data_IF_907610614481
#
_entry.id   IF_907610614481
#
_cell.length_a   1.000
_cell.length_b   1.000
_cell.length_c   1.000
_cell.angle_alpha   90.00
_cell.angle_beta   90.00
_cell.angle_gamma   90.00
#
_symmetry.space_group_name_H-M   'P 1'
#
loop_
_entity.id
_entity.type
_entity.pdbx_description
1 polymer ?
#
# COMPACT_ATOMS: atom_id res chain seq x y z
N UNK A 1 -52.03 -15.89 -51.78
CA UNK A 1 -51.10 -14.68 -51.36
C UNK A 1 -49.75 -14.69 -50.54
N UNK A 2 -49.08 -13.69 -51.08
CA UNK A 2 -47.29 -13.96 -50.48
C UNK A 2 -47.06 -13.66 -49.52
N UNK A 3 -45.53 -14.13 -49.17
CA UNK A 3 -44.80 -13.16 -48.12
C UNK A 3 -44.77 -13.93 -47.10
N UNK A 4 -43.90 -14.84 -46.51
CA UNK A 4 -42.72 -14.03 -46.51
C UNK A 4 -42.64 -14.37 -44.70
N UNK A 5 -41.52 -15.07 -43.73
CA UNK A 5 -39.77 -14.91 -44.12
C UNK A 5 -39.63 -15.83 -43.19
N UNK A 6 -38.33 -16.80 -44.26
CA UNK A 6 -37.09 -17.91 -43.78
C UNK A 6 -36.38 -16.81 -42.35
N UNK A 7 -36.24 -17.11 -41.19
CA UNK A 7 -34.88 -16.67 -40.76
C UNK A 7 -34.94 -18.02 -39.49
N UNK A 8 -33.54 -18.62 -40.22
CA UNK A 8 -32.85 -19.88 -39.68
C UNK A 8 -31.77 -18.87 -38.58
N UNK A 9 -32.36 -19.52 -37.22
CA UNK A 9 -31.15 -19.74 -36.28
C UNK A 9 -30.99 -20.81 -35.48
N UNK A 10 -30.18 -21.59 -35.88
CA UNK A 10 -28.96 -22.60 -35.20
C UNK A 10 -28.50 -22.13 -34.03
N UNK A 11 -28.76 -23.21 -32.63
CA UNK A 11 -29.31 -24.39 -32.42
C UNK A 11 -28.83 -24.54 -30.41
N UNK A 12 -29.09 -25.61 -30.19
CA UNK A 12 -28.32 -26.59 -29.25
C UNK A 12 -27.52 -25.78 -28.04
N UNK A 13 -27.82 -26.63 -26.95
CA UNK A 13 -27.07 -26.50 -25.89
C UNK A 13 -27.18 -26.49 -24.21
N UNK A 14 -27.77 -27.68 -23.38
CA UNK A 14 -28.27 -27.61 -22.15
C UNK A 14 -26.96 -27.68 -21.44
N UNK A 15 -27.14 -26.69 -20.40
CA UNK A 15 -25.99 -26.17 -19.26
C UNK A 15 -26.72 -24.80 -18.66
N UNK A 16 -27.32 -25.72 -17.00
CA UNK A 16 -28.03 -25.45 -16.04
C UNK A 16 -26.96 -25.40 -15.35
N UNK A 17 -26.00 -24.14 -15.07
CA UNK A 17 -25.38 -23.30 -14.10
C UNK A 17 -25.53 -22.30 -14.59
N UNK A 18 -26.19 -21.10 -14.26
CA UNK A 18 -25.44 -20.02 -14.10
C UNK A 18 -24.80 -19.50 -12.66
N UNK A 19 -23.61 -19.11 -12.53
CA UNK A 19 -23.00 -18.54 -11.03
C UNK A 19 -23.81 -18.08 -10.22
N UNK A 20 -24.33 -18.44 -9.14
CA UNK A 20 -24.59 -17.37 -7.97
C UNK A 20 -23.58 -16.55 -8.38
N UNK A 21 -24.01 -15.09 -8.44
CA UNK A 21 -22.87 -14.29 -8.03
C UNK A 21 -23.34 -14.15 -6.66
N UNK A 22 -22.17 -14.66 -6.10
CA UNK A 22 -21.99 -13.88 -4.06
C UNK A 22 -21.88 -12.45 -4.22
N UNK A 23 -21.71 -11.91 -3.16
CA UNK A 23 -21.61 -10.43 -2.26
C UNK A 23 -20.23 -10.27 -3.22
N UNK A 24 -20.08 -9.42 -3.82
CA UNK A 24 -18.67 -8.53 -4.58
C UNK A 24 -18.24 -8.09 -3.22
N UNK A 25 -17.79 -8.62 -2.61
CA UNK A 25 -16.83 -7.73 -1.63
C UNK A 25 -15.87 -7.21 -2.61
N UNK A 26 -15.82 -5.95 -1.90
CA UNK A 26 -14.77 -5.10 -2.64
C UNK A 26 -13.11 -5.62 -2.63
N UNK A 27 -13.29 -5.50 -3.58
CA UNK A 27 -11.64 -6.34 -4.00
C UNK A 27 -10.67 -4.83 -3.88
N UNK A 28 -9.88 -5.54 -1.95
CA UNK A 28 -8.51 -4.81 -1.49
C UNK A 28 -8.12 -4.79 -2.45
N UNK A 29 -7.33 -3.66 -2.88
CA UNK A 29 -6.57 -3.57 -4.08
C UNK A 29 -5.26 -3.59 -2.96
N UNK A 30 -4.37 -4.94 -3.11
CA UNK A 30 -3.32 -4.84 -2.13
C UNK A 30 -2.38 -4.53 -2.60
N UNK A 31 -2.08 -4.60 -4.37
CA UNK A 31 -0.90 -3.73 -5.29
C UNK A 31 -0.65 -2.45 -4.81
N UNK A 32 -2.16 -1.81 -4.76
CA UNK A 32 -2.04 0.05 -4.46
C UNK A 32 -1.55 -0.21 -2.89
N UNK A 33 -1.62 -1.29 -2.11
CA UNK A 33 -1.65 -0.70 -0.63
C UNK A 33 -0.17 -1.32 -0.65
N UNK A 34 0.70 -1.95 -1.36
CA UNK A 34 2.10 -2.13 -1.13
C UNK A 34 2.67 -1.10 -1.70
N UNK A 35 2.57 -0.40 -2.85
CA UNK A 35 2.75 0.63 -3.36
C UNK A 35 3.07 2.01 -2.17
N UNK A 36 1.63 1.53 -1.85
CA UNK A 36 1.56 3.03 -1.35
C UNK A 36 2.30 2.96 0.30
N UNK A 37 2.69 2.03 0.73
CA UNK A 37 3.52 1.98 2.11
C UNK A 37 5.13 1.84 1.47
N UNK A 38 5.08 1.92 0.41
CA UNK A 38 6.88 2.37 -0.11
C UNK A 38 7.03 3.56 -0.36
N UNK A 39 5.76 4.16 -1.01
CA UNK A 39 5.91 5.66 -1.74
C UNK A 39 5.75 6.12 -0.12
N UNK A 40 5.22 6.11 1.02
CA UNK A 40 5.64 6.55 1.95
C UNK A 40 6.84 6.77 2.59
N UNK A 41 7.38 5.41 2.68
CA UNK A 41 8.81 5.56 3.24
C UNK A 41 9.72 6.04 2.16
N UNK A 42 9.66 6.05 1.22
CA UNK A 42 10.59 7.06 -0.06
C UNK A 42 10.62 8.50 0.54
N UNK A 43 9.49 9.27 1.01
CA UNK A 43 8.74 10.04 1.39
C UNK A 43 9.44 10.72 2.86
N UNK A 44 9.02 9.84 3.09
CA UNK A 44 10.00 10.22 4.94
C UNK A 44 11.43 9.50 4.73
N UNK A 45 12.38 9.38 3.81
CA UNK A 45 13.44 9.74 3.49
C UNK A 45 14.31 10.45 3.06
N UNK A 46 13.14 11.02 2.20
CA UNK A 46 13.46 12.76 1.57
C UNK A 46 13.13 13.56 2.60
N UNK A 47 12.54 13.31 3.11
CA UNK A 47 11.95 14.67 4.09
C UNK A 47 13.25 14.32 4.69
N UNK A 48 13.52 13.18 5.71
CA UNK A 48 14.67 13.56 6.15
C UNK A 48 16.11 13.74 6.11
N UNK A 49 16.20 13.46 4.73
CA UNK A 49 17.92 13.87 3.59
C UNK A 49 17.51 15.55 3.45
N UNK A 50 16.55 15.89 3.18
CA UNK A 50 15.92 17.22 2.92
C UNK A 50 16.27 18.63 3.78
N UNK A 51 15.86 17.68 5.58
CA UNK A 51 16.15 18.60 6.51
C UNK A 51 17.37 18.22 7.78
N UNK A 52 18.20 17.57 7.02
CA UNK A 52 19.44 16.73 7.54
C UNK A 52 19.98 18.08 8.29
N UNK A 53 19.86 17.62 10.34
CA UNK A 53 20.77 18.97 10.47
C UNK A 53 20.07 19.97 11.17
N UNK A 54 18.72 20.07 10.60
CA UNK A 54 18.08 21.48 10.88
C UNK A 54 16.82 20.83 11.67
N UNK A 55 16.95 20.17 13.03
CA UNK A 55 15.81 19.70 14.12
C UNK A 55 14.73 20.51 14.05
N UNK A 56 14.42 21.50 14.27
CA UNK A 56 13.57 22.77 13.96
C UNK A 56 12.53 22.73 13.12
N UNK A 57 13.19 22.24 11.88
CA UNK A 57 12.36 21.83 10.69
C UNK A 57 11.81 20.45 10.49
N UNK A 58 12.53 19.93 10.81
CA UNK A 58 12.62 18.31 10.70
C UNK A 58 11.39 17.51 10.97
N UNK A 59 10.74 17.81 12.63
CA UNK A 59 9.99 17.46 13.09
C UNK A 59 8.66 17.61 12.62
N UNK A 60 8.09 18.88 12.05
CA UNK A 60 7.26 19.54 11.41
C UNK A 60 6.60 18.91 10.13
N UNK A 61 7.94 18.67 9.35
CA UNK A 61 8.14 18.47 7.99
C UNK A 61 7.61 16.73 8.30
N UNK A 62 8.04 15.83 9.29
CA UNK A 62 7.87 14.52 9.32
C UNK A 62 6.38 14.47 9.74
N UNK A 63 6.01 15.34 10.90
CA UNK A 63 4.72 14.73 11.52
C UNK A 63 3.70 14.70 10.72
N UNK A 64 3.14 15.67 9.67
CA UNK A 64 2.15 15.11 9.00
C UNK A 64 2.31 13.84 7.80
N UNK A 65 3.41 13.88 7.46
CA UNK A 65 3.88 12.62 6.62
C UNK A 65 3.15 11.61 7.37
N UNK A 66 3.90 11.06 8.65
CA UNK A 66 3.72 9.79 9.78
C UNK A 66 2.26 9.45 10.00
N UNK A 67 1.38 10.74 10.12
CA UNK A 67 -0.17 10.22 10.07
C UNK A 67 -0.95 9.58 8.75
N UNK A 68 -0.41 10.04 7.66
CA UNK A 68 -0.51 9.48 6.40
C UNK A 68 -0.45 8.24 6.43
N UNK A 69 0.88 7.69 6.96
CA UNK A 69 1.45 6.44 7.10
C UNK A 69 1.11 5.59 8.00
N UNK A 70 -0.18 6.26 9.23
CA UNK A 70 -0.48 5.95 10.13
C UNK A 70 -2.00 5.17 9.47
N UNK A 71 -2.60 5.94 8.32
CA UNK A 71 -3.75 5.92 7.48
C UNK A 71 -3.46 4.71 6.86
N UNK A 72 -2.68 4.32 6.05
CA UNK A 72 -1.96 3.71 5.32
C UNK A 72 -1.89 2.27 5.96
N UNK A 73 -1.27 2.26 7.09
CA UNK A 73 -1.53 0.82 7.70
C UNK A 73 -2.46 0.80 8.59
N UNK A 74 -3.23 1.43 8.92
CA UNK A 74 -4.45 0.92 9.28
C UNK A 74 -5.32 -0.08 8.50
N UNK A 75 -5.08 0.83 7.06
CA UNK A 75 -5.84 0.15 5.88
C UNK A 75 -5.43 -1.61 5.63
N UNK A 76 -3.79 -1.18 5.92
CA UNK A 76 -2.99 -3.06 5.48
C UNK A 76 -3.64 -3.54 6.70
N UNK A 77 -3.64 -3.26 8.08
CA UNK A 77 -4.30 -4.38 9.26
C UNK A 77 -5.51 -4.63 8.84
N UNK A 78 -6.43 -4.30 8.52
CA UNK A 78 -7.57 -4.24 8.11
C UNK A 78 -7.63 -5.13 7.11
N UNK A 79 -6.83 -5.03 5.98
CA UNK A 79 -6.59 -5.99 5.37
C UNK A 79 -5.97 -7.34 5.50
N UNK A 80 -5.06 -7.59 6.24
CA UNK A 80 -4.76 -8.72 7.21
C UNK A 80 -5.44 -9.38 7.79
N UNK A 81 -6.85 -8.91 8.15
CA UNK A 81 -8.18 -9.57 8.86
C UNK A 81 -8.67 -10.73 8.09
N UNK A 82 -8.74 -10.23 6.60
CA UNK A 82 -9.21 -11.32 5.72
C UNK A 82 -7.51 -12.43 5.39
N UNK A 83 -7.62 -13.45 5.68
CA UNK A 83 -6.73 -14.31 5.43
C UNK A 83 -5.88 -14.81 3.51
N UNK A 84 -7.41 -14.72 2.66
CA UNK A 84 -7.16 -14.56 1.40
C UNK A 84 -6.49 -13.13 0.82
N UNK A 85 -6.79 -12.15 1.71
CA UNK A 85 -6.07 -10.83 0.99
C UNK A 85 -4.66 -10.23 1.77
N UNK A 86 -4.68 -11.34 2.96
CA UNK A 86 -2.98 -11.17 3.59
C UNK A 86 -2.50 -11.78 3.40
N UNK A 87 -2.51 -13.04 2.44
CA UNK A 87 -1.47 -13.68 1.37
C UNK A 87 -1.28 -13.34 0.02
N UNK A 88 -2.42 -12.79 -0.27
CA UNK A 88 -2.37 -11.25 -1.81
C UNK A 88 -1.33 -10.07 -1.64
N UNK A 89 -1.28 -9.89 -0.08
CA UNK A 89 -0.72 -8.39 0.40
C UNK A 89 0.89 -8.79 -0.09
N UNK A 90 1.13 -9.85 1.01
CA UNK A 90 2.47 -10.53 1.30
C UNK A 90 3.07 -10.87 -0.20
N UNK A 91 2.19 -11.44 -1.18
CA UNK A 91 2.93 -11.80 -2.39
C UNK A 91 2.98 -10.48 -2.94
N UNK A 92 2.48 -9.43 -3.30
CA UNK A 92 2.70 -8.13 -3.89
C UNK A 92 3.46 -7.49 -3.04
N UNK A 93 3.84 -7.31 -1.74
CA UNK A 93 4.90 -6.93 -1.08
C UNK A 93 6.57 -7.42 -1.62
N UNK A 94 6.37 -8.94 -1.44
CA UNK A 94 7.29 -9.88 -2.05
C UNK A 94 8.03 -9.21 -3.52
N UNK A 95 6.70 -9.13 -4.37
CA UNK A 95 7.13 -9.17 -6.06
C UNK A 95 7.99 -7.34 -5.99
N UNK A 96 7.25 -6.55 -5.40
CA UNK A 96 7.67 -5.42 -5.49
C UNK A 96 9.28 -5.37 -4.35
N UNK A 97 9.60 -6.04 -3.04
CA UNK A 97 10.68 -5.57 -2.90
C UNK A 97 12.00 -6.40 -3.71
N UNK A 98 11.91 -7.67 -4.45
CA UNK A 98 12.48 -7.84 -5.34
C UNK A 98 13.32 -6.68 -6.83
N UNK A 99 11.82 -6.56 -6.89
CA UNK A 99 11.76 -5.32 -7.80
C UNK A 99 12.32 -4.02 -7.46
N UNK A 100 12.55 -3.59 -6.46
CA UNK A 100 13.17 -2.41 -5.74
C UNK A 100 14.25 -2.52 -4.97
N UNK A 101 14.92 -4.08 -4.87
CA UNK A 101 15.72 -4.27 -3.70
C UNK A 101 16.77 -3.55 -3.39
N UNK A 102 16.93 -3.05 -1.94
CA UNK A 102 18.50 -2.58 -1.56
C UNK A 102 17.86 -0.81 -1.18
N UNK A 103 16.31 -0.45 -1.34
CA UNK A 103 15.45 0.74 -1.63
C UNK A 103 15.51 0.86 0.34
N UNK A 104 14.63 -0.07 0.96
CA UNK A 104 14.05 -0.04 2.31
C UNK A 104 15.64 -0.06 3.22
N UNK A 105 17.00 -0.59 2.50
CA UNK A 105 18.03 -0.44 3.52
C UNK A 105 18.54 1.03 3.59
N UNK A 106 18.70 1.71 1.95
CA UNK A 106 19.29 3.18 1.97
C UNK A 106 18.19 4.11 2.46
N UNK A 107 16.85 3.93 2.75
CA UNK A 107 15.62 4.74 3.44
C UNK A 107 16.04 4.84 4.93
N UNK A 108 16.54 3.23 5.27
CA UNK A 108 16.68 2.96 6.69
C UNK A 108 18.03 4.17 7.10
N UNK A 109 18.86 3.99 6.47
CA UNK A 109 20.00 4.65 6.55
C UNK A 109 19.57 6.12 6.22
N UNK A 110 19.51 6.87 5.88
CA UNK A 110 19.00 8.36 5.27
C UNK A 110 18.07 8.56 6.78
N UNK A 111 17.49 7.75 7.01
CA UNK A 111 16.73 8.10 8.33
C UNK A 111 17.59 8.34 9.76
N UNK A 112 18.45 7.43 9.89
CA UNK A 112 19.10 6.87 10.72
C UNK A 112 20.10 8.26 11.23
N UNK A 113 20.73 8.49 10.14
CA UNK A 113 21.54 9.54 9.75
C UNK A 113 21.30 10.48 10.08
N UNK A 114 20.28 11.20 10.02
CA UNK A 114 19.41 12.68 10.47
C UNK A 114 18.76 12.17 11.48
N UNK A 115 18.61 10.99 12.02
CA UNK A 115 18.08 10.97 13.64
C UNK A 115 19.24 11.42 14.68
N UNK A 116 20.58 10.53 14.25
CA UNK A 116 21.92 10.87 15.13
C UNK A 116 22.26 12.18 15.34
N UNK A 117 21.88 12.32 14.41
CA UNK A 117 22.14 14.32 14.30
C UNK A 117 20.99 15.63 15.21
N UNK A 118 20.09 14.34 15.08
CA UNK A 118 18.96 15.43 15.94
C UNK A 118 18.53 14.52 17.15
N UNK A 119 19.69 13.73 17.89
CA UNK A 119 19.49 13.37 19.11
C UNK A 119 18.74 13.87 20.19
N UNK A 120 18.87 15.24 20.34
CA UNK A 120 18.50 15.69 21.28
C UNK A 120 17.08 16.85 21.60
N UNK A 121 16.32 16.45 20.26
CA UNK A 121 15.33 16.89 20.23
C UNK A 121 14.09 15.62 20.39
N UNK A 122 13.44 16.40 21.54
CA UNK A 122 12.40 15.21 22.73
C UNK A 122 11.45 15.08 21.77
N UNK A 123 10.92 15.78 20.83
CA UNK A 123 9.37 15.19 20.01
C UNK A 123 10.02 14.33 19.30
N UNK A 124 11.21 13.47 18.70
CA UNK A 124 11.90 13.33 17.45
C UNK A 124 11.46 11.16 17.91
N UNK A 125 12.05 11.16 19.00
CA UNK A 125 11.84 9.86 19.82
C UNK A 125 10.43 9.57 19.48
N UNK A 126 9.45 10.36 19.53
CA UNK A 126 7.45 10.23 20.06
C UNK A 126 7.22 9.95 19.02
N UNK A 127 7.58 10.56 17.63
CA UNK A 127 7.63 10.40 16.01
C UNK A 127 7.83 9.51 15.52
N UNK A 128 9.18 8.89 15.90
CA UNK A 128 9.53 7.47 15.77
C UNK A 128 8.84 6.58 15.90
N UNK A 129 8.74 6.63 17.16
CA UNK A 129 7.42 5.52 17.85
C UNK A 129 5.83 5.08 17.32
N UNK A 130 5.45 6.73 16.67
CA UNK A 130 4.50 6.63 15.79
C UNK A 130 4.51 5.54 14.68
N UNK A 131 5.73 5.61 13.73
CA UNK A 131 6.10 4.89 12.61
C UNK A 131 5.13 3.70 12.77
N UNK A 132 4.56 3.16 11.72
CA UNK A 132 3.71 1.79 12.11
C UNK A 132 4.92 0.38 11.57
N UNK A 133 5.17 -0.08 12.18
CA UNK A 133 5.81 -1.28 12.33
C UNK A 133 4.31 -2.14 10.93
N UNK A 134 5.39 -2.54 10.12
CA UNK A 134 4.17 -3.35 8.73
C UNK A 134 4.96 -4.29 8.79
#
# INVERSE_FOLDING_TARGET
MFRGCLALVIGIGIGACGPKAGPVKPRVDTARLARALHDDLLELGAIARRHRGDCATLVPALRPHVEVMRAHAGEVKAALEDPAIARQLRADVRAYDAEHRGVADAIGEDLGASYVTCKDNAELPDLIDRIPEL
#
